data_IF_974600666550
#
_entry.id   IF_974600666550
#
_cell.length_a   1.000
_cell.length_b   1.000
_cell.length_c   1.000
_cell.angle_alpha   90.00
_cell.angle_beta   90.00
_cell.angle_gamma   90.00
#
_symmetry.space_group_name_H-M   'P 1'
#
loop_
_entity.id
_entity.type
_entity.pdbx_description
1 polymer ?
#
# COMPACT_ATOMS: atom_id res chain seq x y z
N UNK A 1 9.89 -8.03 14.39
CA UNK A 1 8.46 -8.76 14.27
C UNK A 1 8.53 -9.91 14.49
N UNK A 2 7.14 -10.76 15.04
CA UNK A 2 6.88 -11.54 15.73
C UNK A 2 5.83 -12.65 14.52
N UNK A 3 6.55 -13.63 14.55
CA UNK A 3 6.10 -14.53 13.68
C UNK A 3 5.10 -15.11 14.53
N UNK A 4 4.57 -15.34 15.69
CA UNK A 4 3.85 -16.46 16.70
C UNK A 4 2.35 -15.30 16.53
N UNK A 5 2.60 -14.02 16.60
CA UNK A 5 1.68 -13.46 16.91
C UNK A 5 0.71 -12.88 15.89
N UNK A 6 1.07 -12.83 14.63
CA UNK A 6 0.69 -12.35 13.44
C UNK A 6 -0.42 -13.98 13.07
N UNK A 7 0.05 -15.20 13.43
CA UNK A 7 -1.01 -16.60 13.09
C UNK A 7 -2.18 -16.35 14.19
N UNK A 8 -1.94 -15.91 15.76
CA UNK A 8 -3.09 -15.66 16.42
C UNK A 8 -4.45 -15.03 15.96
N UNK A 9 -3.63 -13.87 14.99
CA UNK A 9 -4.72 -12.87 14.60
C UNK A 9 -4.81 -12.96 12.89
N UNK A 10 -5.21 -14.43 12.93
CA UNK A 10 -5.74 -14.92 11.21
C UNK A 10 -4.81 -14.08 10.31
N UNK A 11 -3.70 -14.04 10.43
CA UNK A 11 -2.77 -13.58 8.94
C UNK A 11 -2.16 -15.10 9.06
N UNK A 12 -1.70 -15.15 7.51
CA UNK A 12 -0.95 -16.36 7.01
C UNK A 12 0.69 -16.08 7.56
N UNK A 13 0.97 -14.93 8.26
CA UNK A 13 2.72 -14.37 8.46
C UNK A 13 2.86 -13.12 8.72
N UNK A 14 3.80 -12.70 9.43
CA UNK A 14 3.90 -11.21 9.47
C UNK A 14 3.81 -10.20 8.36
N UNK A 15 3.48 -9.19 8.81
CA UNK A 15 2.45 -7.68 7.83
C UNK A 15 3.38 -6.72 8.07
N UNK A 16 3.15 -6.32 7.18
CA UNK A 16 4.18 -4.74 6.90
C UNK A 16 3.18 -3.25 7.97
N UNK A 17 3.62 -2.61 8.18
CA UNK A 17 2.59 -1.75 8.89
C UNK A 17 1.89 -0.81 7.47
N UNK A 18 0.85 -0.78 7.22
CA UNK A 18 -0.25 -0.24 6.62
C UNK A 18 0.70 1.42 5.80
N UNK A 19 0.43 2.13 7.17
CA UNK A 19 1.16 3.36 6.95
C UNK A 19 2.68 3.48 6.26
N UNK A 20 3.28 2.94 6.85
CA UNK A 20 4.92 2.49 6.57
C UNK A 20 5.07 2.53 4.53
N UNK A 21 4.29 1.22 4.33
CA UNK A 21 4.22 0.82 3.09
C UNK A 21 3.37 2.25 2.18
N UNK A 22 2.82 2.87 2.18
CA UNK A 22 1.70 4.15 2.20
C UNK A 22 2.32 4.79 2.03
N UNK A 23 3.49 5.92 2.46
CA UNK A 23 4.83 6.38 2.89
C UNK A 23 5.59 6.69 1.74
N UNK A 24 5.72 5.10 1.50
CA UNK A 24 7.29 4.52 0.56
C UNK A 24 6.40 5.12 -0.56
N UNK A 25 4.99 4.57 -1.00
CA UNK A 25 4.22 4.31 -2.24
C UNK A 25 4.10 5.83 -2.27
N UNK A 26 3.86 6.65 -1.54
CA UNK A 26 3.89 8.24 -2.10
C UNK A 26 5.21 8.88 -2.67
N UNK A 27 5.85 8.74 -1.38
CA UNK A 27 7.09 9.19 -1.83
C UNK A 27 7.59 8.54 -3.31
N UNK A 28 7.12 6.98 -3.80
CA UNK A 28 7.66 6.69 -5.44
C UNK A 28 6.88 7.71 -6.74
N UNK A 29 5.46 7.89 -6.38
CA UNK A 29 4.64 8.28 -7.20
C UNK A 29 4.49 9.66 -6.79
N UNK A 30 5.00 10.81 -5.68
CA UNK A 30 4.69 11.66 -5.75
C UNK A 30 5.32 12.59 -6.78
N UNK A 31 4.52 13.77 -7.64
CA UNK A 31 4.84 14.20 -8.94
C UNK A 31 5.92 15.42 -8.46
N UNK A 32 7.52 15.61 -8.89
CA UNK A 32 7.70 16.40 -7.99
C UNK A 32 7.82 18.07 -7.45
N UNK A 33 6.44 18.36 -7.77
CA UNK A 33 5.74 19.51 -7.59
C UNK A 33 4.42 19.42 -7.15
N UNK A 34 4.23 18.62 -6.47
CA UNK A 34 3.16 18.52 -4.69
C UNK A 34 2.81 19.99 -4.12
N UNK A 35 1.81 20.66 -4.57
CA UNK A 35 1.76 21.62 -3.72
C UNK A 35 1.06 21.48 -2.31
N UNK A 36 1.37 22.21 -2.01
CA UNK A 36 0.61 21.90 -0.03
C UNK A 36 -0.16 22.90 0.17
N UNK A 37 -1.16 22.81 0.89
CA UNK A 37 -1.21 21.13 1.35
C UNK A 37 -2.16 20.58 0.64
N UNK A 38 -1.91 19.22 0.84
CA UNK A 38 -2.24 18.36 -0.14
C UNK A 38 -3.20 17.00 0.78
N UNK A 39 -4.09 16.55 0.19
CA UNK A 39 -5.00 15.86 0.56
C UNK A 39 -4.49 14.29 0.20
N UNK A 40 -4.23 13.23 1.14
CA UNK A 40 -4.40 11.85 0.80
C UNK A 40 -5.59 11.05 1.15
N UNK A 41 -6.17 10.31 0.31
CA UNK A 41 -7.37 9.73 0.32
C UNK A 41 -6.86 8.02 0.20
N UNK A 42 -6.73 7.08 1.66
CA UNK A 42 -6.35 5.81 1.26
C UNK A 42 -7.40 4.94 2.02
N UNK A 43 -7.58 3.75 0.79
CA UNK A 43 -7.90 2.62 1.54
C UNK A 43 -7.16 1.23 1.47
N UNK A 44 -7.48 1.07 3.21
CA UNK A 44 -6.53 -0.43 3.37
C UNK A 44 -7.49 -1.74 2.73
N UNK A 45 -7.36 -2.36 2.40
CA UNK A 45 -8.10 -3.52 1.72
C UNK A 45 -7.13 -4.94 1.86
N UNK A 46 -6.43 -5.10 2.05
CA UNK A 46 -5.64 -6.17 2.51
C UNK A 46 -3.90 -6.01 3.21
N UNK A 47 -3.88 -7.21 3.95
CA UNK A 47 -2.23 -7.25 4.74
C UNK A 47 -1.53 -7.13 3.36
N UNK A 48 -0.03 -6.42 3.37
CA UNK A 48 0.71 -6.85 2.87
C UNK A 48 2.04 -7.72 3.92
N UNK A 49 2.01 -8.71 3.46
CA UNK A 49 3.31 -9.93 3.89
C UNK A 49 4.57 -9.23 3.58
N UNK A 50 5.51 -8.95 4.79
CA UNK A 50 6.46 -9.15 4.64
C UNK A 50 7.30 -10.12 3.91
N UNK A 51 8.92 -9.41 3.32
CA UNK A 51 9.51 -10.43 2.40
C UNK A 51 8.88 -10.52 0.89
N UNK A 52 7.43 -9.55 0.46
CA UNK A 52 7.06 -10.01 -0.67
C UNK A 52 7.56 -8.56 -1.47
N UNK A 53 7.11 -9.03 -2.86
CA UNK A 53 7.80 -7.67 -3.35
C UNK A 53 6.17 -6.96 -3.64
N UNK A 54 6.39 -5.62 -3.37
CA UNK A 54 5.40 -4.58 -3.69
C UNK A 54 5.56 -3.44 -4.71
N UNK A 55 4.38 -3.80 -5.51
CA UNK A 55 4.36 -2.48 -6.89
C UNK A 55 3.28 -1.62 -6.83
N UNK A 56 3.33 -0.37 -7.45
CA UNK A 56 2.50 0.55 -7.33
C UNK A 56 1.95 0.70 -8.60
N UNK A 57 0.62 0.76 -8.92
CA UNK A 57 0.80 1.15 -10.08
C UNK A 57 -0.23 2.20 -10.57
N UNK A 58 -0.16 3.07 -11.19
CA UNK A 58 -1.52 4.26 -11.37
C UNK A 58 -2.55 3.74 -11.97
N UNK A 59 -3.95 4.14 -11.85
CA UNK A 59 -4.93 3.57 -12.33
C UNK A 59 -5.13 4.60 -13.94
N UNK A 60 -5.71 3.37 -14.77
CA UNK A 60 -6.13 4.24 -16.16
C UNK A 60 -7.77 4.94 -15.99
N UNK A 61 -8.62 4.11 -15.34
CA UNK A 61 -9.45 4.71 -15.41
C UNK A 61 -9.87 5.58 -14.07
N UNK A 62 -9.33 5.96 -13.11
CA UNK A 62 -8.88 7.35 -12.07
C UNK A 62 -8.11 8.36 -11.72
N UNK A 63 -8.29 9.42 -12.81
CA UNK A 63 -7.10 10.06 -12.69
C UNK A 63 -6.53 10.47 -11.23
N UNK A 64 -4.95 10.24 -10.59
CA UNK A 64 -4.73 10.83 -9.50
C UNK A 64 -4.76 9.65 -8.44
N UNK A 65 -5.57 8.59 -8.81
CA UNK A 65 -5.57 7.20 -8.23
C UNK A 65 -4.22 6.26 -8.37
N UNK A 66 -3.56 5.76 -7.33
CA UNK A 66 -3.02 4.88 -6.94
C UNK A 66 -2.97 3.07 -6.72
N UNK A 67 -2.74 2.38 -7.02
CA UNK A 67 -3.41 1.03 -6.40
C UNK A 67 -1.31 0.32 -5.80
N UNK A 68 -1.39 -0.62 -4.76
CA UNK A 68 -0.76 -0.98 -4.05
C UNK A 68 -1.12 -2.42 -4.04
N UNK A 69 0.00 -3.33 -4.60
CA UNK A 69 -0.34 -5.01 -4.86
C UNK A 69 0.79 -5.51 -3.97
N UNK A 70 0.53 -6.74 -3.64
CA UNK A 70 1.66 -7.64 -2.42
C UNK A 70 1.75 -8.95 -3.39
N UNK A 71 2.98 -9.13 -3.76
CA UNK A 71 3.68 -10.41 -4.11
C UNK A 71 2.52 -10.37 -5.61
N UNK A 72 2.22 -11.62 -6.02
CA UNK A 72 0.93 -12.12 -6.95
C UNK A 72 -0.13 -11.96 -6.67
N UNK A 73 -1.04 -11.16 -5.64
CA UNK A 73 -2.38 -10.87 -5.56
C UNK A 73 -2.85 -10.09 -7.02
N UNK A 74 -3.48 -10.40 -7.35
CA UNK A 74 -4.40 -9.15 -8.42
C UNK A 74 -5.07 -8.66 -8.08
N UNK A 75 -5.64 -8.22 -6.79
CA UNK A 75 -6.25 -7.27 -6.12
C UNK A 75 -5.44 -6.43 -5.27
N UNK A 76 -5.79 -5.13 -4.92
CA UNK A 76 -4.88 -4.27 -4.56
C UNK A 76 -5.29 -4.58 -2.76
N UNK A 77 -4.03 -4.46 -2.24
CA UNK A 77 -3.78 -4.48 -0.73
C UNK A 77 -4.21 -2.48 0.04
N UNK A 78 -3.41 -1.84 -1.00
CA UNK A 78 -4.00 -0.38 -0.48
C UNK A 78 -4.10 0.84 -2.24
N UNK A 79 -5.21 1.21 -1.74
CA UNK A 79 -5.34 1.95 -2.57
C UNK A 79 -5.43 3.55 -1.90
N UNK A 80 -4.99 4.29 -2.99
CA UNK A 80 -5.12 5.57 -2.29
C UNK A 80 -4.68 6.37 -3.56
N UNK A 81 -5.39 8.23 -3.10
CA UNK A 81 -5.35 8.61 -4.03
C UNK A 81 -4.60 10.51 -3.34
N UNK A 82 -4.07 11.03 -4.66
CA UNK A 82 -2.89 12.42 -4.35
C UNK A 82 -4.04 13.46 -4.82
#
# INVERSE_FOLDING_TARGET
>A
MSKTLAKLFGFKRDVAHGMGVLATAIDRVKPAQIQYPFKNEVIFKGPLFLESDVSVLKSVQTPGRFDVYCGSNNRPSICFSL
#
